data_IF_762879749761
#
_entry.id   IF_762879749761
#
_cell.length_a   1.000
_cell.length_b   1.000
_cell.length_c   1.000
_cell.angle_alpha   90.00
_cell.angle_beta   90.00
_cell.angle_gamma   90.00
#
_symmetry.space_group_name_H-M   'P 1'
#
loop_
_entity.id
_entity.type
_entity.pdbx_description
1 polymer ?
#
# COMPACT_ATOMS: atom_id res chain seq x y z
N UNK A 1 -14.34 25.57 50.67
CA UNK A 1 -13.87 26.31 49.16
C UNK A 1 -13.39 24.80 48.80
N UNK A 2 -14.08 24.06 48.48
CA UNK A 2 -13.53 22.50 48.09
C UNK A 2 -13.10 22.36 46.37
N UNK A 3 -11.81 22.69 45.35
CA UNK A 3 -11.71 22.87 44.32
C UNK A 3 -11.63 21.26 43.94
N UNK A 4 -12.62 21.03 43.42
CA UNK A 4 -13.04 19.42 42.62
C UNK A 4 -12.20 19.65 41.56
N UNK A 5 -10.69 19.75 40.72
CA UNK A 5 -10.44 19.46 39.35
C UNK A 5 -10.98 17.89 39.25
N UNK A 6 -11.80 18.19 38.24
CA UNK A 6 -12.36 16.70 37.48
C UNK A 6 -11.53 16.46 36.60
N UNK A 7 -10.51 15.02 36.97
CA UNK A 7 -9.78 14.95 36.01
C UNK A 7 -10.82 13.84 35.43
N UNK A 8 -11.44 14.31 33.98
CA UNK A 8 -12.31 13.82 33.00
C UNK A 8 -11.20 12.74 32.47
N UNK A 9 -11.08 11.38 32.47
CA UNK A 9 -10.43 10.20 31.78
C UNK A 9 -11.11 10.61 30.49
N UNK A 10 -10.11 11.05 29.38
CA UNK A 10 -11.05 10.83 28.08
C UNK A 10 -10.52 9.89 27.80
N UNK A 11 -11.83 9.18 27.72
CA UNK A 11 -11.78 7.74 27.21
C UNK A 11 -11.72 7.42 25.90
N UNK A 12 -10.67 7.45 25.33
CA UNK A 12 -10.18 7.24 23.98
C UNK A 12 -10.92 6.27 23.45
N UNK A 13 -11.76 6.36 23.00
CA UNK A 13 -12.79 4.77 22.73
C UNK A 13 -12.04 4.59 21.32
N UNK A 14 -11.33 3.82 21.70
CA UNK A 14 -10.46 2.97 20.09
C UNK A 14 -11.81 2.77 19.45
N UNK A 15 -12.67 3.70 18.85
CA UNK A 15 -13.63 3.27 17.80
C UNK A 15 -12.60 1.72 16.72
N UNK A 16 -12.93 0.87 16.96
CA UNK A 16 -12.89 -0.10 15.94
C UNK A 16 -13.07 -0.07 14.61
N UNK A 17 -12.44 0.45 13.56
CA UNK A 17 -12.93 0.78 12.30
C UNK A 17 -13.17 -0.43 11.79
N UNK A 18 -13.80 -1.37 11.38
CA UNK A 18 -13.59 -2.28 10.62
C UNK A 18 -14.04 -1.60 8.79
N UNK A 19 -13.36 -1.68 7.96
CA UNK A 19 -13.13 -1.48 6.87
C UNK A 19 -12.27 -2.25 5.60
N UNK A 20 -13.08 -2.16 4.62
CA UNK A 20 -12.18 -3.08 3.03
C UNK A 20 -11.91 -2.06 2.54
N UNK A 21 -10.56 -2.05 2.60
CA UNK A 21 -9.71 -0.64 1.74
C UNK A 21 -9.14 -1.94 0.48
N UNK A 22 -9.14 -1.26 -0.79
CA UNK A 22 -8.57 -1.11 -1.58
C UNK A 22 -6.93 -0.92 -2.11
N UNK A 23 -6.16 -0.98 -2.14
CA UNK A 23 -4.98 -0.55 -2.15
C UNK A 23 -4.72 -1.05 -3.58
N UNK A 24 -4.14 0.17 -3.98
CA UNK A 24 -3.81 0.02 -5.95
C UNK A 24 -2.56 0.74 -6.76
N UNK A 25 -1.78 0.03 -6.84
CA UNK A 25 -0.32 0.00 -7.50
C UNK A 25 -0.21 -0.86 -8.30
N UNK A 26 -0.32 -0.67 -9.74
CA UNK A 26 -0.28 -2.22 -9.77
C UNK A 26 0.75 -2.94 -10.75
N UNK A 27 2.05 -2.13 -11.26
CA UNK A 27 3.38 -2.85 -11.40
C UNK A 27 4.56 -1.98 -11.93
N UNK A 28 5.78 -2.70 -11.80
CA UNK A 28 7.08 -2.61 -11.37
C UNK A 28 7.41 -2.57 -10.06
N UNK A 29 8.20 -3.47 -10.12
CA UNK A 29 8.77 -3.83 -9.03
C UNK A 29 8.95 -2.76 -7.71
N UNK A 30 10.09 -2.02 -8.25
CA UNK A 30 10.66 -0.78 -7.58
C UNK A 30 9.10 0.41 -7.03
N UNK A 31 8.32 0.12 -8.08
CA UNK A 31 7.20 1.25 -7.57
C UNK A 31 6.14 0.62 -6.94
N UNK A 32 6.13 -0.71 -7.27
CA UNK A 32 5.62 -1.16 -5.74
C UNK A 32 5.94 -1.20 -4.06
N UNK A 33 7.12 -1.99 -4.17
CA UNK A 33 8.13 -1.68 -3.10
C UNK A 33 8.05 -0.36 -2.71
N UNK A 34 7.89 0.91 -3.32
CA UNK A 34 7.93 2.00 -2.64
C UNK A 34 6.80 2.57 -2.16
N UNK A 35 5.74 1.62 -1.83
CA UNK A 35 3.97 1.92 -2.20
C UNK A 35 4.36 0.64 -0.51
N UNK A 36 4.81 -0.34 -0.08
CA UNK A 36 5.12 -0.61 0.95
C UNK A 36 4.83 -0.09 2.49
N UNK A 37 5.41 1.42 2.25
CA UNK A 37 5.43 1.54 3.81
C UNK A 37 4.03 2.63 3.60
N UNK A 38 3.28 3.03 2.14
CA UNK A 38 1.86 3.31 2.81
C UNK A 38 0.84 2.50 2.94
N UNK A 39 1.29 1.27 2.60
CA UNK A 39 0.78 0.06 3.12
C UNK A 39 0.64 0.09 4.61
N UNK A 40 1.73 -0.30 4.92
CA UNK A 40 2.15 -0.64 5.81
C UNK A 40 1.54 0.58 7.48
N UNK A 41 1.49 1.98 6.95
CA UNK A 41 1.03 3.11 7.50
C UNK A 41 -0.64 3.24 7.47
N UNK A 42 -1.15 2.26 6.52
CA UNK A 42 -2.47 2.02 7.07
C UNK A 42 -2.78 1.39 8.08
N UNK A 43 -2.06 -0.16 8.17
CA UNK A 43 -2.19 -1.01 8.62
C UNK A 43 -2.07 -0.64 10.21
N UNK A 44 -1.35 0.00 10.58
CA UNK A 44 -0.16 0.39 11.92
C UNK A 44 -1.38 1.53 12.75
N UNK A 45 -2.31 2.20 11.71
CA UNK A 45 -3.14 3.01 12.17
C UNK A 45 -5.06 2.44 12.39
N UNK A 46 -5.12 1.58 11.34
CA UNK A 46 -6.02 0.90 10.90
C UNK A 46 -6.08 -0.50 11.01
N UNK A 47 -5.26 -0.93 12.22
CA UNK A 47 -4.99 -2.37 12.11
C UNK A 47 -6.50 -3.82 12.02
N UNK A 48 -7.46 -2.85 12.45
CA UNK A 48 -8.62 -4.00 11.87
C UNK A 48 -9.39 -3.92 10.54
N UNK A 49 -8.62 -2.96 9.80
CA UNK A 49 -8.97 -2.86 8.11
C UNK A 49 -8.21 -3.89 8.05
N UNK A 50 -9.09 -4.41 6.58
CA UNK A 50 -8.70 -6.01 5.42
C UNK A 50 -8.21 -4.55 4.58
N UNK A 51 -6.92 -4.94 4.19
CA UNK A 51 -5.73 -4.54 3.33
C UNK A 51 -5.99 -5.30 2.17
N UNK A 52 -6.85 -4.78 0.75
CA UNK A 52 -6.69 -5.68 -0.20
C UNK A 52 -5.89 -5.28 -1.50
N UNK A 53 -4.72 -5.75 -2.19
CA UNK A 53 -3.57 -5.04 -2.67
C UNK A 53 -3.99 -5.49 -4.40
N UNK A 54 -4.51 -4.89 -5.26
CA UNK A 54 -4.43 -5.34 -6.83
C UNK A 54 -3.00 -4.60 -7.55
N UNK A 55 -2.78 -5.95 -8.30
CA UNK A 55 -1.46 -5.70 -8.84
C UNK A 55 -1.53 -6.64 -10.06
N UNK A 56 -0.57 -6.45 -10.90
CA UNK A 56 -0.66 -7.23 -11.93
C UNK A 56 0.29 -8.82 -11.94
N UNK A 57 -0.18 -10.05 -12.54
CA UNK A 57 -0.05 -11.32 -11.89
C UNK A 57 1.45 -11.59 -11.61
N UNK A 58 2.38 -10.77 -12.31
CA UNK A 58 3.65 -11.23 -12.47
C UNK A 58 4.35 -10.24 -11.41
N UNK A 59 3.00 -9.65 -10.39
CA UNK A 59 3.56 -9.00 -9.20
C UNK A 59 3.29 -9.77 -8.12
N UNK A 60 3.03 -10.53 -7.83
CA UNK A 60 1.76 -10.98 -6.82
C UNK A 60 2.91 -11.84 -5.78
N UNK A 61 4.07 -12.26 -6.35
CA UNK A 61 5.07 -13.39 -5.56
C UNK A 61 6.18 -12.03 -4.69
N UNK A 62 5.89 -10.47 -5.13
CA UNK A 62 6.40 -9.80 -4.75
C UNK A 62 5.99 -9.82 -3.58
N UNK A 63 4.57 -9.65 -3.11
CA UNK A 63 3.99 -9.13 -2.06
C UNK A 63 3.49 -10.41 -1.30
N UNK A 64 3.93 -11.44 -1.45
CA UNK A 64 3.26 -12.40 -0.75
C UNK A 64 4.15 -12.51 0.17
N UNK A 65 3.75 -13.08 1.59
CA UNK A 65 4.26 -12.38 3.23
C UNK A 65 4.03 -11.42 3.70
N UNK A 66 3.69 -10.49 2.64
CA UNK A 66 3.53 -9.31 3.27
C UNK A 66 2.70 -9.07 4.62
N UNK A 67 3.21 -9.02 6.13
CA UNK A 67 1.93 -8.71 7.05
C UNK A 67 1.09 -7.59 6.79
N UNK A 68 0.95 -6.75 5.91
CA UNK A 68 0.70 -5.59 6.03
C UNK A 68 -0.42 -5.59 4.79
N UNK A 69 -0.63 -7.05 4.42
CA UNK A 69 -1.41 -7.54 2.84
C UNK A 69 -1.93 -7.97 3.38
N UNK A 70 -3.42 -8.02 3.42
CA UNK A 70 -4.66 -9.43 3.87
C UNK A 70 -5.18 -10.33 2.50
N UNK A 71 -4.92 -9.56 1.27
CA UNK A 71 -5.33 -10.53 0.12
C UNK A 71 -4.77 -9.62 -1.22
N UNK A 72 -4.16 -10.26 -1.87
CA UNK A 72 -3.60 -10.23 -3.23
C UNK A 72 -4.73 -10.37 -4.42
N UNK A 73 -5.02 -9.20 -5.29
CA UNK A 73 -5.94 -9.71 -6.11
C UNK A 73 -5.02 -9.23 -7.75
N UNK A 74 -4.82 -10.19 -8.31
CA UNK A 74 -4.61 -10.25 -9.67
C UNK A 74 -5.17 -9.49 -10.46
N UNK A 75 -4.48 -8.55 -11.59
CA UNK A 75 -5.66 -7.96 -12.73
C UNK A 75 -4.84 -7.94 -13.90
N UNK A 76 -5.02 -8.25 -15.12
CA UNK A 76 -4.24 -8.70 -16.55
C UNK A 76 -4.34 -7.53 -16.46
N UNK A 77 -3.63 -6.24 -16.41
CA UNK A 77 -3.41 -4.88 -16.62
C UNK A 77 -3.50 -5.17 -18.05
N UNK A 78 -2.42 -5.46 -18.72
CA UNK A 78 -0.76 -5.46 -19.52
C UNK A 78 -2.00 -6.05 -20.71
N UNK A 79 -2.81 -6.79 -20.57
CA UNK A 79 -3.72 -7.39 -21.51
C UNK A 79 -4.45 -6.11 -21.87
N UNK A 80 -5.56 -5.78 -21.26
CA UNK A 80 -6.38 -4.21 -21.31
C UNK A 80 -5.89 -3.34 -21.43
N UNK A 81 -4.47 -2.61 -21.42
CA UNK A 81 -3.28 -1.89 -21.70
C UNK A 81 -3.28 -2.00 -23.22
N UNK A 82 -2.63 -3.55 -23.62
CA UNK A 82 -2.62 -3.83 -25.29
C UNK A 82 -4.24 -3.78 -26.46
N UNK A 83 -5.23 -4.18 -25.58
CA UNK A 83 -6.64 -3.65 -26.05
C UNK A 83 -7.00 -2.07 -26.36
N UNK A 84 -6.45 -1.70 -24.93
CA UNK A 84 -6.40 0.09 -25.14
C UNK A 84 -5.49 0.80 -26.59
N UNK A 85 -4.38 0.03 -26.61
CA UNK A 85 -3.62 0.84 -28.01
C UNK A 85 -4.20 0.12 -29.24
N UNK A 86 -4.90 -0.77 -29.70
CA UNK A 86 -5.48 -0.88 -30.47
C UNK A 86 -6.73 -0.64 -30.77
N UNK A 87 -7.47 0.01 -29.91
CA UNK A 87 -9.19 0.90 -29.74
C UNK A 87 -9.85 0.00 -29.57
N UNK A 88 -9.61 -1.33 -29.09
CA UNK A 88 -10.64 -2.36 -29.26
C UNK A 88 -11.47 -2.36 -27.72
N UNK A 89 -12.45 -1.55 -27.97
CA UNK A 89 -13.22 -0.74 -26.92
C UNK A 89 -14.15 -1.84 -26.52
N UNK A 90 -14.81 -3.01 -27.56
CA UNK A 90 -15.67 -3.63 -26.95
C UNK A 90 -15.02 -4.76 -25.92
N UNK A 91 -13.96 -5.25 -25.99
CA UNK A 91 -13.17 -5.88 -25.47
C UNK A 91 -12.42 -5.02 -24.01
N UNK A 92 -12.21 -3.84 -24.23
CA UNK A 92 -11.67 -2.75 -22.99
C UNK A 92 -13.49 -3.00 -22.32
N UNK A 93 -14.60 -2.78 -22.28
CA UNK A 93 -15.34 -2.77 -21.66
C UNK A 93 -16.09 -4.17 -21.08
N UNK A 94 -15.84 -5.29 -21.51
CA UNK A 94 -16.07 -6.68 -20.98
C UNK A 94 -14.59 -6.80 -19.79
N UNK A 95 -13.68 -6.48 -20.49
CA UNK A 95 -12.93 -6.44 -19.44
C UNK A 95 -12.80 -5.62 -18.03
N UNK A 96 -13.35 -4.71 -17.95
CA UNK A 96 -13.69 -3.85 -17.18
C UNK A 96 -14.90 -4.48 -16.24
N UNK A 97 -16.06 -4.75 -16.88
CA UNK A 97 -16.80 -5.06 -16.03
C UNK A 97 -16.59 -6.78 -15.36
N UNK A 98 -15.63 -7.45 -16.11
CA UNK A 98 -15.53 -8.36 -15.21
C UNK A 98 -14.47 -8.32 -14.31
N UNK A 99 -13.22 -6.94 -14.46
CA UNK A 99 -12.86 -6.57 -13.51
C UNK A 99 -13.71 -6.29 -12.00
N UNK A 100 -14.98 -5.17 -12.44
CA UNK A 100 -15.84 -5.11 -11.60
C UNK A 100 -16.57 -5.92 -10.47
N UNK A 101 -17.30 -6.85 -11.16
CA UNK A 101 -17.53 -8.35 -11.02
C UNK A 101 -16.67 -8.92 -10.17
N UNK A 102 -15.55 -8.70 -9.98
CA UNK A 102 -14.36 -9.48 -9.42
C UNK A 102 -14.36 -8.62 -8.27
N UNK A 103 -14.59 -7.12 -7.93
CA UNK A 103 -14.18 -6.60 -6.81
C UNK A 103 -15.52 -6.23 -6.23
N UNK A 104 -16.74 -6.31 -6.93
CA UNK A 104 -18.08 -6.30 -5.90
C UNK A 104 -18.46 -7.13 -4.40
N UNK A 105 -17.55 -8.06 -4.65
CA UNK A 105 -17.88 -8.58 -3.10
C UNK A 105 -17.46 -8.48 -2.12
N UNK A 106 -16.06 -7.69 -2.41
CA UNK A 106 -15.64 -7.22 -1.27
C UNK A 106 -15.75 -5.94 -0.85
N UNK A 107 -16.86 -5.19 -1.24
CA UNK A 107 -17.79 -4.36 -0.22
C UNK A 107 -16.79 -3.16 0.14
N UNK A 108 -15.73 -2.54 -0.93
CA UNK A 108 -15.07 -2.01 -0.75
C UNK A 108 -15.69 -0.64 -0.20
N UNK A 109 -15.20 0.06 1.23
CA UNK A 109 -15.47 1.29 1.99
C UNK A 109 -14.25 2.10 1.16
N UNK A 110 -13.21 1.86 1.04
CA UNK A 110 -12.10 2.87 0.48
C UNK A 110 -11.26 2.52 -0.38
N UNK A 111 -10.94 3.09 -1.50
CA UNK A 111 -9.69 3.22 -2.85
C UNK A 111 -8.79 4.04 -2.79
N UNK A 112 -7.59 3.22 -2.54
CA UNK A 112 -6.38 4.10 -2.41
C UNK A 112 -5.28 3.82 -3.73
N UNK A 113 -5.77 5.27 -4.67
CA UNK A 113 -4.46 5.28 -5.68
C UNK A 113 -3.24 6.12 -5.25
N UNK A 114 -2.27 4.95 -5.43
CA UNK A 114 -0.87 5.59 -5.22
C UNK A 114 -0.23 6.13 -6.77
N UNK A 115 -1.12 5.76 -7.78
CA UNK A 115 -0.34 5.49 -9.01
C UNK A 115 -0.50 6.78 -9.99
N UNK A 116 -1.97 7.10 -9.49
CA UNK A 116 -2.33 8.27 -10.55
C UNK A 116 -2.79 8.17 -11.97
N UNK A 117 -3.00 7.56 -12.55
CA UNK A 117 -2.87 6.96 -13.74
C UNK A 117 -4.33 6.79 -14.20
N UNK A 118 -4.86 6.76 -15.77
CA UNK A 118 -5.78 6.43 -16.36
C UNK A 118 -7.03 5.70 -15.67
N UNK A 119 -5.62 4.41 -16.17
CA UNK A 119 -6.01 2.68 -15.81
C UNK A 119 -6.35 2.38 -14.45
N UNK A 120 -5.51 3.34 -13.39
CA UNK A 120 -6.26 3.03 -11.74
C UNK A 120 -7.17 4.15 -11.33
N UNK A 121 -7.32 5.07 -12.14
CA UNK A 121 -8.72 5.41 -12.27
C UNK A 121 -9.95 4.96 -12.30
N UNK A 122 -10.16 4.05 -13.28
CA UNK A 122 -10.70 2.86 -13.57
C UNK A 122 -11.07 1.89 -12.93
N UNK A 123 -10.33 1.56 -12.24
CA UNK A 123 -9.92 0.41 -10.96
C UNK A 123 -10.57 0.77 -9.68
N UNK A 124 -10.56 2.22 -9.48
CA UNK A 124 -10.99 3.36 -8.40
C UNK A 124 -12.88 2.66 -8.87
N UNK A 125 -12.82 3.32 -10.11
CA UNK A 125 -14.33 2.91 -10.13
C UNK A 125 -14.84 1.81 -10.45
N UNK A 126 -14.05 0.54 -10.76
CA UNK A 126 -14.36 -0.84 -10.87
C UNK A 126 -15.06 -1.32 -9.53
N UNK A 127 -13.94 -0.56 -7.87
CA UNK A 127 -14.46 -1.03 -6.73
C UNK A 127 -15.60 -0.96 -5.64
N UNK A 128 -16.32 -0.17 -6.87
CA UNK A 128 -17.37 0.87 -5.79
C UNK A 128 -17.57 1.42 -4.95
N UNK A 129 -16.21 1.58 -4.39
CA UNK A 129 -15.50 2.52 -2.99
C UNK A 129 -15.85 3.96 -2.82
N UNK A 130 -17.14 4.55 -1.96
CA UNK A 130 -17.46 5.90 -2.05
C UNK A 130 -16.09 6.23 -1.66
N UNK A 131 -15.50 5.77 -1.10
CA UNK A 131 -13.43 7.00 -0.73
C UNK A 131 -12.93 6.44 -1.59
N UNK A 132 -13.03 7.96 -2.24
CA UNK A 132 -11.69 7.04 -3.77
C UNK A 132 -10.57 8.21 -2.93
N UNK A 133 -9.07 7.56 -2.68
CA UNK A 133 -7.97 8.49 -2.54
C UNK A 133 -7.00 8.34 -3.33
N UNK A 134 -6.34 9.85 -3.92
CA UNK A 134 -5.24 9.19 -5.00
C UNK A 134 -4.17 10.77 -4.80
N UNK A 135 -3.21 10.75 -5.66
CA UNK A 135 -2.82 12.02 -5.93
C UNK A 135 -3.16 12.74 -6.93
N UNK A 136 -2.98 14.15 -6.06
CA UNK A 136 -3.04 15.09 -7.20
C UNK A 136 -2.04 15.79 -8.32
N UNK A 137 -2.34 17.11 -8.79
CA UNK A 137 -1.49 16.76 -9.96
C UNK A 137 -0.70 16.05 -10.89
N UNK A 138 -1.65 14.95 -10.63
CA UNK A 138 -1.53 13.77 -12.01
C UNK A 138 -1.98 14.36 -13.54
N UNK A 139 -1.13 13.86 -14.25
CA UNK A 139 -1.36 14.34 -15.74
C UNK A 139 -2.13 13.43 -16.58
N UNK A 140 -3.11 12.47 -16.49
CA UNK A 140 -3.51 11.20 -16.90
C UNK A 140 -5.02 11.20 -16.56
N UNK A 141 -6.02 12.68 -16.05
CA UNK A 141 -7.39 12.32 -15.88
C UNK A 141 -7.66 11.42 -14.72
N UNK A 142 -6.53 11.19 -13.75
CA UNK A 142 -6.96 9.89 -12.65
C UNK A 142 -7.58 10.78 -11.78
N UNK A 143 -7.59 12.64 -11.51
CA UNK A 143 -8.51 13.38 -10.65
C UNK A 143 -10.15 13.32 -10.85
N UNK A 144 -10.11 12.81 -11.93
CA UNK A 144 -11.53 12.62 -12.43
C UNK A 144 -12.15 11.00 -11.45
N UNK A 145 -11.35 10.40 -10.92
CA UNK A 145 -11.97 9.01 -10.21
C UNK A 145 -11.96 9.17 -8.92
N UNK A 146 -10.71 10.65 -8.04
CA UNK A 146 -10.44 10.20 -6.77
C UNK A 146 -11.49 11.30 -6.32
N UNK A 147 -12.00 11.27 -5.03
CA UNK A 147 -12.92 12.15 -4.50
C UNK A 147 -12.32 12.92 -3.54
N UNK A 148 -10.82 12.20 -2.77
CA UNK A 148 -10.13 12.92 -2.17
C UNK A 148 -8.62 12.76 -2.55
N UNK A 149 -7.80 14.17 -2.75
CA UNK A 149 -6.49 14.14 -3.52
C UNK A 149 -5.55 14.98 -2.41
N UNK A 150 -4.52 14.17 -2.37
CA UNK A 150 -2.78 14.50 -1.58
C UNK A 150 -2.30 16.03 -2.57
N UNK A 151 -1.97 16.61 -1.97
CA UNK A 151 -1.07 18.06 -2.81
C UNK A 151 0.53 17.37 -2.37
N UNK A 152 1.14 16.84 -3.30
CA UNK A 152 2.67 16.10 -2.80
C UNK A 152 3.14 17.69 -2.05
N UNK A 153 3.87 17.33 -1.00
CA UNK A 153 4.58 18.18 -0.47
C UNK A 153 5.86 18.03 -0.82
N UNK A 154 6.00 17.16 -1.33
CA UNK A 154 7.12 16.59 -1.85
C UNK A 154 8.15 16.19 -2.71
N UNK A 155 9.22 15.75 -3.42
CA UNK A 155 9.57 14.92 -4.79
C UNK A 155 9.63 13.46 -4.40
N UNK A 156 10.72 13.32 -3.39
CA UNK A 156 10.20 11.95 -2.86
C UNK A 156 8.73 10.78 -2.75
N UNK A 157 8.80 10.17 -3.85
CA UNK A 157 7.94 9.01 -4.16
C UNK A 157 7.32 8.47 -3.17
N UNK A 158 8.28 7.70 -1.86
CA UNK A 158 7.68 7.17 -0.83
C UNK A 158 6.56 7.81 0.32
N UNK A 159 7.17 9.10 0.31
CA UNK A 159 6.56 10.41 1.34
C UNK A 159 5.25 10.87 0.45
N UNK A 160 5.07 10.96 -1.25
CA UNK A 160 4.37 10.93 -1.72
C UNK A 160 2.84 10.50 -1.67
N UNK A 161 3.36 8.90 -1.22
CA UNK A 161 2.39 7.77 -1.26
C UNK A 161 1.56 7.83 0.51
N UNK A 162 2.89 7.86 1.10
CA UNK A 162 1.77 7.50 2.90
C UNK A 162 1.43 9.19 2.75
N UNK A 163 1.72 10.69 1.83
CA UNK A 163 0.35 11.24 2.23
C UNK A 163 -0.67 11.24 1.23
N UNK A 164 -1.36 10.03 0.33
CA UNK A 164 -2.10 9.81 -0.19
C UNK A 164 -2.99 9.15 1.04
N UNK A 165 -2.04 7.94 1.73
CA UNK A 165 -2.49 6.82 2.61
C UNK A 165 -3.38 7.79 4.20
N UNK A 166 -2.83 8.73 4.17
CA UNK A 166 -2.60 10.16 5.77
C UNK A 166 -4.36 10.56 5.24
N UNK A 167 -4.63 10.85 4.37
CA UNK A 167 -5.99 11.07 3.36
C UNK A 167 -7.35 10.64 3.94
N UNK A 168 -6.70 8.94 4.28
CA UNK A 168 -7.91 8.27 5.37
C UNK A 168 -8.60 8.95 6.58
N UNK A 169 -7.44 9.26 7.17
CA UNK A 169 -8.20 9.98 8.58
C UNK A 169 -9.07 11.21 8.09
N UNK A 170 -8.81 12.18 7.48
CA UNK A 170 -10.11 12.52 7.29
C UNK A 170 -11.23 12.34 6.14
N UNK A 171 -10.88 11.88 5.39
CA UNK A 171 -11.93 11.46 4.46
C UNK A 171 -12.58 10.69 4.84
N UNK A 172 -12.28 9.67 6.17
CA UNK A 172 -13.29 9.01 6.32
C UNK A 172 -13.93 9.74 8.23
N UNK A 173 -13.07 10.64 8.57
CA UNK A 173 -14.11 11.33 9.36
C UNK A 173 -15.39 12.27 8.93
N UNK A 174 -15.02 12.71 7.83
CA UNK A 174 -16.01 13.28 7.49
C UNK A 174 -17.40 12.07 6.32
N UNK A 175 -16.72 11.33 5.85
CA UNK A 175 -18.00 10.08 5.35
C UNK A 175 -18.57 9.57 6.26
N UNK A 176 -18.43 9.80 7.74
CA UNK A 176 -19.16 9.49 8.71
C UNK A 176 -19.63 10.16 9.78
N UNK A 177 -19.76 11.47 9.24
CA UNK A 177 -20.28 12.70 9.96
C UNK A 177 -19.39 13.33 11.26
N UNK A 178 -18.24 12.62 11.48
CA UNK A 178 -17.29 12.66 12.75
C UNK A 178 -17.21 14.35 12.39
N UNK A 179 -16.96 15.15 13.83
CA UNK A 179 -16.32 16.42 13.57
C UNK A 179 -14.88 16.65 13.12
N UNK A 180 -14.86 17.48 11.94
CA UNK A 180 -13.56 17.72 11.49
C UNK A 180 -12.29 17.94 12.58
N UNK A 181 -13.07 18.36 14.21
CA UNK A 181 -12.28 18.56 15.17
C UNK A 181 -11.40 17.57 15.83
N UNK A 182 -12.23 16.27 15.67
CA UNK A 182 -11.38 14.61 15.85
C UNK A 182 -11.51 13.93 15.04
N UNK A 183 -10.94 14.58 13.27
CA UNK A 183 -10.25 14.25 12.62
C UNK A 183 -9.05 14.80 13.21
N UNK A 184 -8.32 13.84 13.99
CA UNK A 184 -7.54 13.37 14.98
C UNK A 184 -5.73 13.90 14.47
N UNK A 185 -5.09 15.09 14.57
CA UNK A 185 -3.72 14.92 14.94
C UNK A 185 -3.80 13.21 15.36
N UNK A 186 -3.94 12.64 15.00
CA UNK A 186 -2.85 11.45 14.79
C UNK A 186 -1.66 11.99 14.50
N UNK A 187 -0.74 11.43 15.80
CA UNK A 187 0.72 12.27 16.02
C UNK A 187 1.26 11.64 14.83
N UNK A 188 2.07 12.80 13.52
CA UNK A 188 2.84 12.86 12.67
C UNK A 188 3.97 11.80 13.10
N UNK A 189 4.13 11.66 14.71
CA UNK A 189 5.57 11.27 15.46
C UNK A 189 5.35 9.99 16.04
N UNK A 190 4.40 8.85 15.22
CA UNK A 190 4.80 7.17 15.60
C UNK A 190 5.76 7.17 14.13
N UNK A 191 7.21 6.85 14.54
CA UNK A 191 8.47 6.92 13.41
C UNK A 191 7.65 5.32 13.40
N UNK A 192 7.93 5.21 11.80
CA UNK A 192 8.39 3.60 11.41
C UNK A 192 9.44 3.47 11.99
N UNK A 193 9.58 2.74 13.18
CA UNK A 193 10.76 3.20 14.13
C UNK A 193 11.92 1.55 13.31
N UNK A 194 12.84 2.18 12.69
CA UNK A 194 13.91 1.12 12.08
C UNK A 194 15.04 1.76 13.29
N UNK A 195 15.28 0.69 13.68
CA UNK A 195 16.92 0.59 14.98
C UNK A 195 18.13 1.04 14.14
N UNK A 196 18.11 2.35 14.01
CA UNK A 196 19.13 2.80 13.37
C UNK A 196 19.53 4.12 14.50
N UNK A 197 20.98 4.05 14.73
CA UNK A 197 21.42 4.92 16.00
C UNK A 197 22.11 6.65 15.29
N UNK A 198 21.08 7.02 14.38
CA UNK A 198 21.07 8.60 13.85
C UNK A 198 19.83 8.57 13.54
N UNK A 199 19.41 9.99 14.24
CA UNK A 199 17.47 10.29 14.39
C UNK A 199 17.19 10.77 12.50
N UNK A 200 17.93 10.33 11.77
CA UNK A 200 17.13 9.96 10.32
C UNK A 200 15.76 9.52 10.30
N UNK A 201 14.95 9.82 9.96
CA UNK A 201 13.69 8.76 9.51
C UNK A 201 13.77 7.99 8.07
N UNK A 202 14.18 6.84 8.33
CA UNK A 202 14.60 6.64 7.33
C UNK A 202 13.37 5.26 6.65
N UNK A 203 12.89 6.14 5.60
CA UNK A 203 11.38 5.00 5.18
C UNK A 203 12.05 3.39 4.60
N UNK A 204 11.47 2.55 5.13
CA UNK A 204 11.55 0.99 4.64
C UNK A 204 11.07 0.69 3.44
N UNK A 205 11.49 -0.30 2.31
CA UNK A 205 10.53 -0.49 1.31
C UNK A 205 10.24 -1.91 2.67
N UNK A 206 9.30 -2.56 2.67
CA UNK A 206 9.20 -3.56 3.14
C UNK A 206 9.04 -4.84 1.75
N UNK A 207 10.31 -5.35 2.10
CA UNK A 207 9.87 -7.17 1.06
C UNK A 207 10.33 -8.23 2.58
N UNK A 208 9.52 -8.67 1.84
CA UNK A 208 9.06 -9.94 2.42
C UNK A 208 9.67 -11.07 1.89
N UNK A 209 10.41 -12.38 2.09
CA UNK A 209 10.49 -13.39 1.81
C UNK A 209 10.12 -14.28 2.15
N UNK A 210 9.21 -15.77 1.50
CA UNK A 210 8.76 -16.56 2.02
C UNK A 210 9.33 -17.47 2.81
N UNK A 211 9.37 -18.25 4.20
CA UNK A 211 10.12 -19.06 4.68
C UNK A 211 10.59 -20.43 3.94
N UNK A 212 9.61 -20.38 2.67
CA UNK A 212 10.01 -21.87 2.01
C UNK A 212 11.44 -21.20 0.82
N UNK A 213 11.25 -20.14 0.59
CA UNK A 213 12.36 -19.17 -0.14
C UNK A 213 13.68 -19.00 0.30
N UNK A 214 13.49 -18.87 1.68
CA UNK A 214 14.82 -18.59 2.51
C UNK A 214 15.63 -19.23 2.63
N UNK A 215 14.63 -20.83 3.78
CA UNK A 215 15.65 -22.39 3.24
C UNK A 215 16.14 -22.61 1.59
N UNK A 216 15.88 -22.49 0.66
CA UNK A 216 16.62 -22.99 -0.71
C UNK A 216 17.59 -21.61 -1.17
N UNK A 217 17.04 -20.52 -0.65
CA UNK A 217 18.29 -19.15 -0.71
C UNK A 217 19.16 -19.72 -0.04
N UNK A 218 19.31 -20.11 1.20
CA UNK A 218 20.23 -20.97 2.04
C UNK A 218 21.44 -21.67 1.40
N UNK A 219 20.46 -22.93 0.81
CA UNK A 219 20.65 -23.82 0.15
C UNK A 219 21.68 -23.73 -1.31
N UNK A 220 21.20 -22.78 -2.07
CA UNK A 220 21.89 -22.16 -3.46
C UNK A 220 23.13 -21.42 -2.67
N UNK A 221 22.82 -20.89 -1.83
CA UNK A 221 23.91 -19.84 -1.16
C UNK A 221 25.32 -20.51 -0.37
N UNK A 222 24.83 -22.34 -0.17
CA UNK A 222 25.96 -22.62 0.53
C UNK A 222 26.66 -23.66 -0.62
N UNK A 223 25.76 -24.17 -1.33
CA UNK A 223 26.02 -24.31 -3.18
C UNK A 223 27.51 -23.90 -3.22
N UNK A 224 26.66 -22.58 -3.88
CA UNK A 224 27.71 -21.73 -4.82
C UNK A 224 29.25 -21.19 -3.99
N UNK A 225 28.90 -21.11 -2.23
CA UNK A 225 29.92 -21.01 -1.17
C UNK A 225 31.07 -22.21 -1.51
N UNK A 226 30.04 -23.52 -1.74
CA UNK A 226 31.39 -25.03 -1.37
C UNK A 226 31.88 -24.94 -2.58
N UNK A 227 31.41 -24.54 -4.50
CA UNK A 227 31.86 -24.74 -5.42
C UNK A 227 32.96 -23.76 -5.72
N UNK A 228 32.76 -22.33 -4.96
CA UNK A 228 33.69 -21.45 -5.19
C UNK A 228 35.16 -21.45 -4.05
N UNK A 229 34.88 -22.51 -2.96
CA UNK A 229 35.92 -22.26 -2.03
C UNK A 229 36.75 -24.01 -2.93
N UNK A 230 36.75 -24.75 -2.87
CA UNK A 230 37.19 -25.75 -3.99
C UNK A 230 37.64 -25.02 -4.98
N UNK A 231 37.51 -23.74 -5.82
CA UNK A 231 38.38 -23.44 -7.12
C UNK A 231 39.63 -22.37 -6.73
N UNK A 232 39.26 -21.86 -5.53
CA UNK A 232 40.11 -20.89 -5.07
C UNK A 232 41.11 -21.19 -3.88
N UNK A 233 41.13 -22.42 -3.41
CA UNK A 233 42.24 -22.76 -2.25
C UNK A 233 42.68 -21.99 -1.13
N UNK A 234 41.64 -20.86 -0.93
CA UNK A 234 41.65 -20.02 0.32
C UNK A 234 40.23 -20.18 0.98
N UNK A 235 40.67 -19.99 1.74
CA UNK A 235 39.55 -19.62 3.06
C UNK A 235 39.35 -18.36 3.45
N UNK A 236 38.43 -17.54 2.54
CA UNK A 236 38.05 -16.26 3.46
C UNK A 236 36.58 -16.25 3.66
N UNK A 237 36.09 -16.00 4.89
CA UNK A 237 34.95 -16.03 5.30
C UNK A 237 33.51 -15.02 4.87
N UNK A 238 32.74 -15.67 4.06
CA UNK A 238 31.52 -15.36 3.89
C UNK A 238 31.15 -13.87 4.18
N UNK A 239 30.97 -12.32 3.32
CA UNK A 239 30.52 -11.35 3.77
C UNK A 239 29.01 -11.21 4.11
N UNK A 240 28.64 -11.31 5.51
CA UNK A 240 27.38 -11.38 5.93
C UNK A 240 26.70 -9.91 5.34
N UNK A 241 25.83 -9.64 4.63
CA UNK A 241 24.87 -8.66 4.33
C UNK A 241 24.12 -8.55 5.25
N UNK A 242 24.16 -7.88 6.53
CA UNK A 242 23.32 -7.67 7.34
C UNK A 242 22.11 -6.53 6.85
#
# INVERSE_FOLDING_TARGET
MIHYKGFIPILVCTIRIYMNILFVRLSYIGDILHATPAARWIKEHYPEAKLHWIVTPSMVELLQGNPYVDEIIPWERDEYEAHSKKLHIPTMWRMWWELRDKLKPYKFDVAVDVQGRLITGLVLLASGAPIRLGLGGTKELNWMFTNYKAKPSTDHVIKRYIEVAKLLNAAVAEHRGLATSAAVNVDDEKPCIVNGSSGKRLYHMDFFVPSNLHAWAEEQWASINYETSLSRGDVEKPLRIG
#
